data_IF_333129233907
#
_entry.id   IF_333129233907
#
_cell.length_a   1.000
_cell.length_b   1.000
_cell.length_c   1.000
_cell.angle_alpha   90.00
_cell.angle_beta   90.00
_cell.angle_gamma   90.00
#
_symmetry.space_group_name_H-M   'P 1'
#
loop_
_entity.id
_entity.type
_entity.pdbx_description
1 polymer ?
#
# COMPACT_ATOMS: atom_id res chain seq x y z
N UNK A 1 -7.27 -12.63 0.20
CA UNK A 1 -7.15 -11.40 0.97
C UNK A 1 -6.20 -10.47 -0.06
N UNK A 2 -6.57 -9.16 0.65
CA UNK A 2 -6.66 -8.02 -0.82
C UNK A 2 -5.16 -8.09 -1.50
N UNK A 3 -3.86 -8.16 -0.73
CA UNK A 3 -2.44 -8.52 -0.44
C UNK A 3 -2.08 -9.48 -1.73
N UNK A 4 -2.87 -10.52 -1.80
CA UNK A 4 -2.62 -11.54 -2.27
C UNK A 4 -2.50 -11.26 -3.70
N UNK A 5 -3.17 -10.67 -4.07
CA UNK A 5 -3.53 -10.15 -5.71
C UNK A 5 -2.27 -9.04 -5.73
N UNK A 6 -1.79 -8.44 -5.14
CA UNK A 6 -0.56 -8.15 -5.22
C UNK A 6 0.98 -8.95 -5.29
N UNK A 7 1.29 -10.15 -4.39
CA UNK A 7 1.72 -10.70 -4.53
C UNK A 7 2.05 -11.78 -5.84
N UNK A 8 0.84 -12.27 -5.98
CA UNK A 8 0.50 -12.99 -7.16
C UNK A 8 1.02 -12.56 -8.47
N UNK A 9 0.72 -10.49 -9.12
CA UNK A 9 1.07 -9.93 -9.71
C UNK A 9 2.16 -9.74 -10.12
N UNK A 10 3.55 -9.36 -8.40
CA UNK A 10 4.74 -9.18 -9.01
C UNK A 10 5.39 -10.28 -8.87
N UNK A 11 4.80 -11.46 -8.56
CA UNK A 11 5.45 -13.10 -9.05
C UNK A 11 5.57 -13.44 -10.47
N UNK A 12 4.32 -12.72 -11.22
CA UNK A 12 3.60 -13.44 -12.59
C UNK A 12 5.09 -12.43 -13.84
N UNK A 13 4.55 -12.87 -14.77
CA UNK A 13 5.10 -12.41 -16.02
C UNK A 13 4.16 -12.18 -16.91
N UNK A 14 3.22 -11.58 -16.92
CA UNK A 14 2.23 -11.04 -17.39
C UNK A 14 2.22 -9.31 -18.08
N UNK A 15 1.79 -8.83 -19.09
CA UNK A 15 2.56 -7.58 -19.23
C UNK A 15 1.63 -6.75 -18.88
N UNK A 16 0.42 -7.00 -18.77
CA UNK A 16 -0.58 -6.30 -17.68
C UNK A 16 0.25 -6.48 -16.28
N UNK A 17 0.99 -6.64 -15.89
CA UNK A 17 1.51 -7.03 -14.38
C UNK A 17 1.55 -5.40 -13.37
N UNK A 18 1.82 -4.71 -14.15
CA UNK A 18 2.00 -3.39 -13.52
C UNK A 18 0.73 -2.65 -12.75
N UNK A 19 -0.34 -2.61 -13.91
CA UNK A 19 -1.60 -2.51 -13.66
C UNK A 19 -2.05 -3.34 -12.86
N UNK A 20 -2.45 -4.64 -12.43
CA UNK A 20 -2.71 -5.45 -12.00
C UNK A 20 -2.15 -5.08 -9.81
N UNK A 21 -0.92 -4.69 -9.96
CA UNK A 21 -0.17 -4.22 -9.04
C UNK A 21 -0.79 -3.06 -8.30
N UNK A 22 -0.68 -1.99 -9.34
CA UNK A 22 -1.31 -0.50 -9.24
C UNK A 22 -2.65 -0.68 -8.28
N UNK A 23 -3.85 -1.58 -8.91
CA UNK A 23 -4.84 -1.43 -8.79
C UNK A 23 -5.15 -2.56 -7.58
N UNK A 24 -4.45 -3.21 -7.54
CA UNK A 24 -4.16 -4.07 -6.16
C UNK A 24 -3.71 -3.40 -4.75
N UNK A 25 -3.19 -2.37 -5.34
CA UNK A 25 -2.49 -1.76 -4.08
C UNK A 25 -3.72 -0.36 -3.87
N UNK A 26 -4.55 -0.12 -4.93
CA UNK A 26 -5.19 1.01 -4.56
C UNK A 26 -6.48 0.30 -3.43
N UNK A 27 -6.65 -0.64 -4.10
CA UNK A 27 -7.95 -1.20 -3.62
C UNK A 27 -7.64 -1.61 -1.67
N UNK A 28 -6.04 -1.85 -1.33
CA UNK A 28 -5.93 -1.89 -0.30
C UNK A 28 -6.10 -0.53 0.61
N UNK A 29 -5.61 0.42 -0.20
CA UNK A 29 -5.68 1.58 0.62
C UNK A 29 -7.48 1.91 0.84
N UNK A 30 -8.09 2.01 0.01
CA UNK A 30 -9.58 1.62 -0.11
C UNK A 30 -10.29 1.24 0.51
N UNK A 31 -10.05 -0.03 1.36
CA UNK A 31 -10.46 -0.97 1.99
C UNK A 31 -10.09 -0.27 3.73
N UNK A 32 -8.54 0.12 3.73
CA UNK A 32 -8.52 0.89 4.83
C UNK A 32 -8.95 1.97 5.34
N UNK A 33 -8.92 3.08 4.37
CA UNK A 33 -10.24 4.41 4.44
C UNK A 33 -11.65 3.94 4.59
N UNK A 34 -11.92 2.83 3.95
CA UNK A 34 -13.76 2.15 4.71
C UNK A 34 -13.85 2.00 5.55
N UNK A 35 -12.99 1.18 6.37
CA UNK A 35 -12.79 0.92 7.38
C UNK A 35 -12.96 1.99 9.08
N UNK A 36 -12.09 2.77 8.45
CA UNK A 36 -11.65 4.01 9.38
C UNK A 36 -12.87 4.67 10.36
N UNK A 37 -14.09 4.11 9.34
CA UNK A 37 -14.99 5.19 9.93
C UNK A 37 -15.43 6.40 9.54
N UNK A 38 -13.89 7.35 9.75
CA UNK A 38 -14.35 9.13 9.28
C UNK A 38 -14.27 9.62 8.00
N UNK A 39 -15.13 9.53 7.70
CA UNK A 39 -15.77 10.65 6.33
C UNK A 39 -14.48 11.72 5.68
N UNK A 40 -13.69 12.37 6.87
CA UNK A 40 -12.68 13.39 6.74
C UNK A 40 -11.65 12.71 6.59
N UNK A 41 -11.24 11.68 7.34
CA UNK A 41 -9.83 11.06 7.10
C UNK A 41 -9.93 10.05 5.57
N UNK A 42 -11.46 9.69 5.02
CA UNK A 42 -11.23 9.50 3.80
C UNK A 42 -11.12 10.31 2.39
N UNK A 43 -11.64 11.73 2.82
CA UNK A 43 -11.44 12.71 2.05
C UNK A 43 -10.26 12.92 1.89
N UNK A 44 -9.35 13.55 2.58
CA UNK A 44 -8.07 13.77 2.79
C UNK A 44 -6.81 12.81 2.49
N UNK A 45 -7.51 11.39 2.92
CA UNK A 45 -6.19 10.40 2.25
C UNK A 45 -6.57 9.94 0.99
N UNK A 46 -8.15 10.18 0.04
CA UNK A 46 -7.87 10.18 -1.05
C UNK A 46 -7.51 10.87 -1.67
N UNK A 47 -7.35 12.27 -1.56
CA UNK A 47 -5.84 13.34 -1.93
C UNK A 47 -4.92 12.61 -2.25
N UNK A 48 -4.45 12.35 -1.39
CA UNK A 48 -3.10 11.35 -1.14
C UNK A 48 -3.27 10.57 -1.86
N UNK A 49 -3.69 9.61 -2.04
CA UNK A 49 -4.13 8.43 -3.00
C UNK A 49 -3.68 9.40 -4.83
N UNK A 50 -4.23 10.15 -4.87
CA UNK A 50 -4.21 11.08 -6.13
C UNK A 50 -2.99 11.98 -6.34
N UNK A 51 -1.70 11.67 -5.55
CA UNK A 51 -0.60 11.96 -5.48
C UNK A 51 0.55 10.53 -6.51
N UNK A 52 1.03 10.88 -7.21
CA UNK A 52 1.68 9.58 -7.84
C UNK A 52 2.97 8.75 -7.17
N UNK A 53 2.67 9.02 -5.77
CA UNK A 53 3.46 8.42 -4.96
C UNK A 53 2.72 7.30 -4.30
N UNK A 54 1.23 6.98 -5.16
CA UNK A 54 0.79 6.43 -3.71
C UNK A 54 -0.28 5.19 -5.25
N UNK A 55 0.08 5.73 -6.49
CA UNK A 55 -0.40 5.41 -7.75
C UNK A 55 0.89 4.79 -8.59
N UNK A 56 1.48 5.60 -8.22
CA UNK A 56 3.20 5.21 -9.11
C UNK A 56 4.03 4.05 -8.83
N UNK A 57 3.68 2.76 -8.63
CA UNK A 57 4.20 1.69 -8.98
C UNK A 57 5.30 1.48 -10.04
N UNK A 58 4.79 2.27 -10.91
CA UNK A 58 5.82 2.26 -12.48
C UNK A 58 7.01 2.65 -11.83
N UNK A 59 7.83 3.08 -10.66
CA UNK A 59 9.20 3.89 -10.36
C UNK A 59 10.27 2.48 -9.41
N UNK A 60 9.32 1.13 -9.30
CA UNK A 60 10.15 0.40 -8.41
C UNK A 60 10.46 -0.72 -8.45
N UNK A 61 11.09 -1.06 -8.11
CA UNK A 61 12.40 -2.35 -8.07
C UNK A 61 11.59 -2.99 -7.80
N UNK A 62 11.54 -4.52 -8.00
CA UNK A 62 10.85 -6.16 -7.83
C UNK A 62 11.07 -5.97 -6.23
N UNK A 63 11.96 -5.88 -5.63
CA UNK A 63 12.58 -6.03 -4.13
C UNK A 63 11.37 -4.87 -3.40
N UNK A 64 11.59 -3.42 -3.87
CA UNK A 64 10.59 -2.44 -3.36
C UNK A 64 9.40 -2.78 -3.70
N UNK A 65 8.79 -3.64 -4.71
CA UNK A 65 7.64 -4.06 -4.27
C UNK A 65 7.02 -5.19 -3.49
N UNK A 66 7.79 -6.11 -3.19
CA UNK A 66 7.69 -7.32 -2.39
C UNK A 66 7.62 -6.60 -1.06
N UNK A 67 8.88 -5.69 -0.71
CA UNK A 67 8.57 -4.52 0.11
C UNK A 67 7.35 -4.49 1.02
N UNK A 68 6.83 -3.16 0.17
CA UNK A 68 5.42 -2.70 -0.02
C UNK A 68 4.46 -3.62 0.30
N UNK A 69 4.34 -4.69 -0.25
CA UNK A 69 3.30 -6.03 0.14
C UNK A 69 4.06 -6.62 1.10
N UNK A 70 4.98 -6.96 1.82
CA UNK A 70 5.20 -7.15 3.32
C UNK A 70 4.77 -6.44 4.55
N UNK A 71 5.17 -5.04 4.31
CA UNK A 71 4.46 -3.66 5.40
C UNK A 71 2.86 -3.59 5.29
N UNK A 72 2.13 -3.76 3.98
CA UNK A 72 1.01 -4.35 4.46
C UNK A 72 0.32 -4.82 4.76
N UNK A 73 0.98 -6.25 4.50
CA UNK A 73 0.62 -7.71 5.59
C UNK A 73 0.96 -7.51 6.67
N UNK A 74 1.67 -6.77 7.42
CA UNK A 74 2.33 -6.09 8.51
C UNK A 74 0.76 -5.83 8.97
N UNK A 75 0.56 -4.54 8.92
CA UNK A 75 -0.72 -3.69 8.88
C UNK A 75 -1.82 -4.26 9.17
N UNK A 76 -2.04 -5.64 8.44
CA UNK A 76 -3.23 -6.24 8.07
C UNK A 76 -3.59 -7.03 9.79
N UNK A 77 -2.54 -7.77 9.45
CA UNK A 77 -2.24 -8.81 11.01
C UNK A 77 -2.41 -7.93 12.33
N UNK A 78 -1.52 -6.76 12.64
CA UNK A 78 -1.95 -5.82 13.00
C UNK A 78 -3.64 -5.33 13.92
N UNK A 79 -4.11 -4.68 12.48
CA UNK A 79 -5.62 -4.56 12.79
C UNK A 79 -6.04 -6.01 13.13
N UNK A 80 -6.09 -6.82 12.45
CA UNK A 80 -6.42 -8.26 12.57
C UNK A 80 -6.63 -8.28 14.06
N UNK A 81 -5.45 -8.10 14.91
CA UNK A 81 -4.65 -8.23 16.58
C UNK A 81 -5.53 -7.86 17.03
N UNK A 82 -6.22 -6.06 16.93
CA UNK A 82 -6.87 -5.33 17.63
C UNK A 82 -5.84 -4.61 18.29
N UNK A 83 -4.50 -4.47 17.73
CA UNK A 83 -3.55 -4.21 18.63
C UNK A 83 -3.36 -2.32 18.02
N UNK A 84 -3.88 -2.01 18.84
CA UNK A 84 -3.70 -0.05 17.97
C UNK A 84 -1.75 0.52 17.69
N UNK A 85 -1.42 0.29 19.16
CA UNK A 85 0.08 0.26 18.93
C UNK A 85 1.02 -0.36 17.65
N UNK A 86 1.08 -1.73 17.30
CA UNK A 86 1.57 -1.90 16.40
C UNK A 86 0.65 -1.83 15.16
N UNK A 87 -0.23 -1.67 15.33
CA UNK A 87 -0.47 -1.16 13.59
C UNK A 87 -0.41 0.71 13.37
N UNK A 88 -0.06 1.62 14.48
CA UNK A 88 0.21 2.51 14.25
C UNK A 88 1.57 2.41 14.10
N UNK A 89 2.22 1.49 14.66
CA UNK A 89 3.63 1.40 13.97
C UNK A 89 4.25 0.95 12.36
N UNK A 90 3.30 0.04 12.41
CA UNK A 90 3.52 -0.13 10.81
C UNK A 90 3.29 0.68 9.77
N UNK A 91 2.08 1.09 10.09
CA UNK A 91 1.62 2.62 8.82
C UNK A 91 2.88 3.51 9.02
N UNK A 92 2.99 3.62 10.13
CA UNK A 92 4.46 4.95 10.00
C UNK A 92 5.56 4.42 9.59
N UNK A 93 6.00 3.07 9.29
CA UNK A 93 6.60 2.49 8.53
C UNK A 93 6.82 2.22 7.27
N UNK A 94 5.49 1.89 7.27
CA UNK A 94 5.12 2.12 5.97
C UNK A 94 4.78 3.40 4.75
N UNK A 95 5.01 4.64 5.68
CA UNK A 95 4.77 5.75 5.07
C UNK A 95 5.66 6.49 4.89
N UNK A 96 6.58 6.16 5.55
CA UNK A 96 8.26 6.22 5.54
C UNK A 96 9.27 5.63 4.33
N UNK A 97 8.52 4.68 3.87
CA UNK A 97 9.64 3.89 3.28
C UNK A 97 8.95 3.83 2.24
N UNK A 98 7.29 4.50 1.87
CA UNK A 98 6.77 5.25 0.53
C UNK A 98 7.99 6.52 0.14
N UNK A 99 7.47 7.16 1.41
CA UNK A 99 8.45 8.86 1.14
C UNK A 99 9.62 8.11 0.52
N UNK A 100 10.57 7.29 1.42
CA UNK A 100 12.05 7.13 1.09
C UNK A 100 12.31 6.98 -0.47
N UNK A 101 11.09 5.80 -0.85
CA UNK A 101 11.28 5.50 -2.26
C UNK A 101 11.06 6.88 -3.51
N UNK A 102 10.13 7.58 -3.01
CA UNK A 102 9.57 8.46 -3.85
C UNK A 102 10.80 9.77 -3.99
N UNK A 103 11.80 9.57 -2.98
CA UNK A 103 12.44 10.70 -2.85
C UNK A 103 13.67 10.23 -3.61
N UNK A 104 14.28 8.91 -3.85
CA UNK A 104 15.00 7.68 -5.07
C UNK A 104 14.57 8.29 -6.29
N UNK A 105 13.63 8.38 -6.72
CA UNK A 105 13.04 8.34 -7.67
C UNK A 105 13.21 9.69 -8.26
N UNK A 106 13.52 10.89 -7.78
CA UNK A 106 13.12 12.15 -8.61
C UNK A 106 15.18 12.54 -8.57
#
# INVERSE_FOLDING_TARGET
>A
MVNDGMREAIAGKSTDRIEKIAQANKRFHEGLFDASGQGYLRMFARTLLHLPMVSGFFIYSRDEMEESVRQHQEIITALQAGNEDWANAAMTCHLNGALERFRRSR
#
